data_IF_460571666142
#
_entry.id   IF_460571666142
#
_cell.length_a   1.000
_cell.length_b   1.000
_cell.length_c   1.000
_cell.angle_alpha   90.00
_cell.angle_beta   90.00
_cell.angle_gamma   90.00
#
_symmetry.space_group_name_H-M   'P 1'
#
loop_
_entity.id
_entity.type
_entity.pdbx_description
1 polymer ?
#
# COMPACT_ATOMS: atom_id res chain seq x y z
N UNK A 1 4.14 1.73 -16.58
CA UNK A 1 4.20 1.59 -15.13
C UNK A 1 4.13 -0.01 -14.94
N UNK A 2 4.74 -0.35 -14.08
CA UNK A 2 4.86 -1.60 -13.39
C UNK A 2 3.73 -2.48 -13.29
N UNK A 3 2.64 -1.88 -13.01
CA UNK A 3 1.44 -2.31 -12.46
C UNK A 3 0.21 -2.78 -13.63
N UNK A 4 0.54 -2.05 -14.92
CA UNK A 4 0.03 -2.28 -15.67
C UNK A 4 0.82 -2.95 -17.14
N UNK A 5 1.85 -2.99 -16.90
CA UNK A 5 2.57 -4.51 -17.20
C UNK A 5 2.43 -5.60 -16.62
N UNK A 6 2.14 -5.84 -15.47
CA UNK A 6 1.16 -7.18 -14.78
C UNK A 6 -0.13 -7.44 -14.76
N UNK A 7 -0.76 -6.86 -15.62
CA UNK A 7 -1.77 -6.41 -15.32
C UNK A 7 -2.04 -6.87 -16.71
N UNK A 8 -1.25 -7.10 -17.45
CA UNK A 8 -1.30 -7.47 -18.96
C UNK A 8 -0.67 -8.82 -19.04
N UNK A 9 0.11 -9.49 -18.03
CA UNK A 9 0.02 -10.86 -18.43
C UNK A 9 -1.18 -11.81 -17.65
N UNK A 10 -2.25 -11.01 -16.97
CA UNK A 10 -3.68 -11.72 -16.89
C UNK A 10 -3.95 -12.16 -17.91
N UNK A 11 -4.37 -13.32 -17.75
CA UNK A 11 -4.79 -14.50 -18.89
C UNK A 11 -6.53 -14.09 -19.45
N UNK A 12 -6.31 -14.31 -21.32
CA UNK A 12 -7.61 -13.54 -21.18
C UNK A 12 -9.17 -14.56 -20.49
N UNK A 13 -9.06 -15.62 -20.21
CA UNK A 13 -10.01 -16.71 -19.43
C UNK A 13 -10.43 -16.32 -18.14
N UNK A 14 -9.78 -14.91 -17.46
CA UNK A 14 -10.10 -13.90 -16.24
C UNK A 14 -11.11 -12.59 -16.82
N UNK A 15 -12.79 -12.31 -16.10
CA UNK A 15 -13.02 -11.51 -16.13
C UNK A 15 -12.94 -10.42 -15.81
N UNK A 16 -12.19 -9.42 -16.10
CA UNK A 16 -12.12 -8.27 -15.31
C UNK A 16 -13.26 -7.12 -15.09
N UNK A 17 -13.47 -6.49 -14.29
CA UNK A 17 -14.46 -5.64 -13.91
C UNK A 17 -14.43 -4.41 -12.98
N UNK A 18 -14.11 -3.14 -14.32
CA UNK A 18 -13.83 -2.04 -13.45
C UNK A 18 -14.46 -1.50 -12.60
N UNK A 19 -14.08 -1.03 -11.62
CA UNK A 19 -14.51 -1.01 -10.25
C UNK A 19 -14.28 -0.79 -8.66
N UNK A 20 -15.26 -0.29 -8.40
CA UNK A 20 -14.84 -0.63 -6.47
C UNK A 20 -15.79 -1.87 -6.06
N UNK A 21 -15.40 -2.61 -5.24
CA UNK A 21 -15.95 -3.24 -4.41
C UNK A 21 -16.08 -2.49 -3.29
N UNK A 22 -17.71 -2.82 -2.99
CA UNK A 22 -18.44 -1.78 -1.60
C UNK A 22 -18.85 -2.63 -0.63
N UNK A 23 -18.84 -4.04 -0.65
CA UNK A 23 -19.67 -4.35 0.05
C UNK A 23 -19.21 -6.04 -0.34
N UNK A 24 -18.97 -6.86 0.83
CA UNK A 24 -18.98 -8.27 0.56
C UNK A 24 -19.75 -9.17 1.18
N UNK A 25 -20.42 -10.19 1.37
CA UNK A 25 -21.30 -10.70 2.79
C UNK A 25 -21.37 -12.33 2.31
N UNK A 26 -21.46 -13.27 3.15
CA UNK A 26 -21.96 -14.66 2.92
C UNK A 26 -23.24 -14.89 3.05
N UNK A 27 -23.49 -15.86 1.79
CA UNK A 27 -25.07 -16.54 1.98
C UNK A 27 -24.97 -17.66 2.18
N UNK A 28 -26.00 -18.72 2.02
CA UNK A 28 -26.02 -20.21 2.49
C UNK A 28 -25.33 -21.53 1.64
N UNK A 29 -24.33 -20.45 0.90
CA UNK A 29 -23.50 -21.37 0.40
C UNK A 29 -22.49 -21.16 -0.67
N UNK A 30 -22.34 -19.56 -0.81
CA UNK A 30 -21.44 -18.65 -1.75
C UNK A 30 -21.50 -17.26 -1.06
N UNK A 31 -20.60 -16.23 -1.77
CA UNK A 31 -20.40 -14.58 -1.56
C UNK A 31 -20.74 -14.28 -2.64
N UNK A 32 -21.36 -13.00 -2.00
CA UNK A 32 -21.82 -12.05 -3.04
C UNK A 32 -21.12 -10.44 -2.67
N UNK A 33 -20.73 -10.18 -3.47
CA UNK A 33 -19.82 -8.79 -4.26
C UNK A 33 -21.12 -8.12 -4.44
N UNK A 34 -20.87 -6.31 -3.67
CA UNK A 34 -21.59 -5.42 -4.71
C UNK A 34 -19.76 -4.36 -5.39
N UNK A 35 -19.99 -4.27 -6.13
CA UNK A 35 -19.24 -3.87 -6.60
C UNK A 35 -19.18 -2.45 -7.36
N UNK A 36 -18.91 -1.16 -7.00
CA UNK A 36 -19.76 0.33 -8.02
C UNK A 36 -18.78 0.47 -9.30
N UNK A 37 -19.95 0.35 -10.40
CA UNK A 37 -18.61 0.58 -11.66
C UNK A 37 -18.98 2.09 -11.93
N UNK A 38 -18.69 2.35 -13.66
CA UNK A 38 -19.67 3.49 -14.07
C UNK A 38 -20.51 3.57 -14.09
N UNK A 39 -21.16 2.42 -14.54
CA UNK A 39 -22.52 2.64 -14.94
C UNK A 39 -23.17 1.75 -14.01
N UNK A 40 -22.98 1.61 -12.34
CA UNK A 40 -24.03 1.62 -11.57
C UNK A 40 -23.21 0.50 -10.40
N UNK A 41 -23.98 0.26 -9.65
CA UNK A 41 -23.66 -1.27 -8.46
C UNK A 41 -24.16 -2.08 -9.73
N UNK A 42 -23.09 -3.69 -9.39
CA UNK A 42 -23.33 -4.60 -10.04
C UNK A 42 -22.89 -5.80 -8.96
N UNK A 43 -24.06 -6.53 -8.71
CA UNK A 43 -23.36 -7.71 -7.95
C UNK A 43 -22.91 -8.83 -8.54
N UNK A 44 -22.02 -9.55 -8.02
CA UNK A 44 -21.29 -10.86 -8.17
C UNK A 44 -21.58 -11.81 -7.22
N UNK A 45 -21.59 -13.27 -7.30
CA UNK A 45 -21.88 -14.55 -6.70
C UNK A 45 -20.38 -15.64 -6.65
N UNK A 46 -19.91 -16.09 -6.09
CA UNK A 46 -18.66 -16.89 -5.86
C UNK A 46 -18.90 -17.84 -4.81
N UNK A 47 -18.07 -19.29 -4.92
CA UNK A 47 -17.99 -20.24 -4.13
C UNK A 47 -16.84 -19.48 -3.24
N UNK A 48 -15.51 -19.15 -3.52
CA UNK A 48 -14.55 -19.01 -3.02
C UNK A 48 -13.85 -16.77 -3.33
N UNK A 49 -13.76 -16.60 -2.40
CA UNK A 49 -13.69 -15.23 -2.16
C UNK A 49 -12.11 -14.86 -1.93
N UNK A 50 -11.30 -13.91 -2.82
CA UNK A 50 -9.84 -13.71 -2.48
C UNK A 50 -10.00 -12.62 -2.08
N UNK A 51 -9.62 -12.21 -1.11
CA UNK A 51 -8.99 -10.42 -0.98
C UNK A 51 -7.38 -10.02 -1.04
N UNK A 52 -7.63 -9.54 -2.16
CA UNK A 52 -6.38 -8.80 -2.74
C UNK A 52 -6.08 -6.84 -2.47
N UNK A 53 -7.18 -6.82 -1.85
CA UNK A 53 -7.25 -5.75 -1.99
C UNK A 53 -6.53 -4.67 -1.00
N UNK A 54 -5.84 -4.78 -0.65
CA UNK A 54 -4.47 -3.88 0.16
C UNK A 54 -4.71 -3.30 1.63
N UNK A 55 -4.53 -2.26 1.77
CA UNK A 55 -4.32 -1.92 2.99
C UNK A 55 -6.00 -1.51 3.49
N UNK A 56 -6.87 -1.87 4.53
CA UNK A 56 -8.34 -1.19 4.76
C UNK A 56 -8.95 -2.60 3.90
N UNK A 57 -8.39 -3.79 3.81
CA UNK A 57 -9.34 -4.56 3.10
C UNK A 57 -10.61 -4.97 3.65
N UNK A 58 -11.68 -4.48 2.39
CA UNK A 58 -13.03 -4.78 3.07
C UNK A 58 -13.44 -6.70 3.37
N UNK A 59 -12.58 -6.94 2.25
CA UNK A 59 -12.72 -9.03 3.15
C UNK A 59 -11.89 -9.09 4.14
N UNK A 60 -11.43 -8.71 4.63
CA UNK A 60 -10.62 -8.98 5.79
C UNK A 60 -11.58 -8.09 7.02
N UNK A 61 -11.76 -6.91 7.12
CA UNK A 61 -12.86 -6.21 7.99
C UNK A 61 -13.87 -7.30 7.96
N UNK A 62 -14.65 -7.51 6.59
CA UNK A 62 -15.87 -8.53 7.19
C UNK A 62 -15.62 -9.49 7.60
N UNK A 63 -15.09 -10.78 7.23
CA UNK A 63 -14.50 -12.03 7.61
C UNK A 63 -14.22 -12.36 8.64
N UNK A 64 -13.35 -10.92 9.02
CA UNK A 64 -11.77 -11.31 10.21
C UNK A 64 -11.95 -10.61 11.46
N UNK A 65 -12.47 -9.11 11.21
CA UNK A 65 -12.97 -8.53 11.86
C UNK A 65 -11.47 -7.85 13.25
N UNK A 66 -10.88 -8.03 11.81
CA UNK A 66 -9.13 -7.38 12.99
C UNK A 66 -8.33 -7.06 11.94
N UNK A 67 -8.73 -5.39 12.32
CA UNK A 67 -7.63 -4.81 11.46
C UNK A 67 -6.41 -4.26 11.83
N UNK A 68 -5.30 -3.72 10.75
CA UNK A 68 -4.02 -4.49 11.10
C UNK A 68 -3.76 -2.51 11.41
N UNK A 69 -2.54 -2.61 12.49
CA UNK A 69 -2.47 -0.79 12.63
C UNK A 69 -1.67 -0.33 11.32
N UNK A 70 -2.40 1.15 11.06
CA UNK A 70 -2.14 1.87 10.19
C UNK A 70 -1.32 2.66 10.28
N UNK A 71 -0.32 2.84 9.61
CA UNK A 71 0.45 4.40 8.65
C UNK A 71 -0.26 5.02 7.59
N UNK A 72 0.34 5.92 7.66
CA UNK A 72 0.43 7.22 6.64
C UNK A 72 1.85 7.00 5.93
N UNK A 73 1.45 6.41 4.75
CA UNK A 73 2.70 7.10 3.57
C UNK A 73 2.61 8.42 2.92
N UNK A 74 3.35 9.23 3.15
CA UNK A 74 3.43 10.50 2.76
C UNK A 74 4.83 10.12 1.51
N UNK A 75 4.87 10.97 0.29
CA UNK A 75 5.53 11.02 -0.72
C UNK A 75 5.41 12.56 -1.16
N UNK A 76 6.52 12.72 -1.26
CA UNK A 76 7.02 14.36 -1.97
C UNK A 76 7.68 13.92 -3.10
N UNK A 77 7.81 15.02 -4.36
CA UNK A 77 8.27 14.63 -5.67
C UNK A 77 8.69 16.13 -5.84
N UNK A 78 10.12 16.36 -5.75
CA UNK A 78 10.24 17.32 -6.47
C UNK A 78 11.17 17.67 -7.53
N UNK A 79 11.27 18.55 -8.18
CA UNK A 79 12.42 18.58 -9.94
C UNK A 79 13.92 18.94 -9.19
N UNK A 80 14.57 17.81 -10.10
CA UNK A 80 15.57 17.89 -9.73
C UNK A 80 17.05 18.58 -9.72
N UNK A 81 17.48 19.05 -9.30
CA UNK A 81 18.80 20.27 -9.46
C UNK A 81 19.80 19.55 -9.95
N UNK A 82 20.94 20.31 -10.10
CA UNK A 82 22.06 19.82 -10.68
C UNK A 82 22.93 19.24 -9.55
N UNK A 83 22.22 19.47 -8.31
CA UNK A 83 23.21 18.49 -7.29
C UNK A 83 22.42 16.72 -7.25
N UNK A 84 22.26 16.17 -8.11
CA UNK A 84 21.76 14.66 -7.72
C UNK A 84 21.78 14.29 -6.86
N UNK A 85 21.22 13.24 -6.44
CA UNK A 85 21.24 12.62 -4.97
C UNK A 85 21.88 11.22 -6.01
N UNK A 86 22.92 10.51 -6.06
CA UNK A 86 22.66 9.63 -6.74
C UNK A 86 21.94 7.96 -6.56
N UNK A 87 21.84 8.11 -5.22
CA UNK A 87 21.96 6.83 -4.20
C UNK A 87 20.17 6.73 -3.95
N UNK A 88 19.45 5.17 -4.17
CA UNK A 88 18.63 5.26 -2.90
C UNK A 88 19.16 5.29 -1.45
N UNK A 89 18.57 6.44 -1.09
CA UNK A 89 18.99 5.80 0.50
C UNK A 89 17.56 5.72 1.58
N UNK A 90 18.05 4.90 2.23
CA UNK A 90 17.19 4.47 3.48
C UNK A 90 17.15 6.02 4.67
N UNK A 91 16.44 6.10 5.61
CA UNK A 91 16.91 7.42 6.53
C UNK A 91 15.96 6.64 7.84
N UNK A 92 16.42 6.34 8.87
CA UNK A 92 16.12 5.81 9.88
C UNK A 92 16.44 7.05 10.81
N UNK A 93 14.99 7.68 11.40
CA UNK A 93 15.11 8.57 12.04
C UNK A 93 14.07 8.26 13.51
N UNK A 94 14.14 7.75 14.51
CA UNK A 94 13.88 7.16 15.47
C UNK A 94 12.54 8.52 16.43
N UNK A 95 13.25 9.79 15.74
CA UNK A 95 12.20 10.96 16.55
C UNK A 95 10.79 11.03 15.73
N UNK A 96 11.19 11.08 14.62
CA UNK A 96 9.85 11.49 13.40
C UNK A 96 9.29 10.16 13.04
N UNK A 97 9.54 8.52 12.58
CA UNK A 97 9.50 7.43 12.77
C UNK A 97 9.99 6.25 12.97
N UNK A 98 9.15 5.15 13.02
CA UNK A 98 9.82 3.81 14.06
C UNK A 98 10.25 2.93 12.55
N UNK A 99 9.82 3.58 11.09
CA UNK A 99 10.12 2.80 9.99
C UNK A 99 11.04 4.02 9.09
N UNK A 100 11.24 2.60 8.22
CA UNK A 100 12.06 3.54 7.15
C UNK A 100 11.01 4.04 6.10
N UNK A 101 12.31 5.99 5.75
CA UNK A 101 11.98 7.00 4.78
C UNK A 101 12.90 6.58 3.81
N UNK A 102 12.41 6.85 2.75
CA UNK A 102 13.65 7.22 1.37
C UNK A 102 13.85 8.23 1.27
N UNK A 103 15.17 8.59 0.39
CA UNK A 103 15.46 9.57 -0.42
C UNK A 103 15.72 8.99 -2.05
N UNK A 104 15.19 9.15 -3.14
CA UNK A 104 15.79 8.68 -4.12
C UNK A 104 15.78 9.93 -5.60
N UNK A 105 16.64 9.52 -6.63
CA UNK A 105 16.86 10.46 -7.43
C UNK A 105 16.26 9.44 -8.87
N UNK A 106 14.98 10.03 -9.90
CA UNK A 106 14.49 9.41 -10.50
C UNK A 106 14.14 10.10 -11.76
N UNK A 107 13.55 10.03 -12.90
CA UNK A 107 13.35 10.10 -14.20
C UNK A 107 13.42 11.99 -13.84
N UNK A 108 14.21 12.46 -13.59
CA UNK A 108 14.47 13.71 -13.38
C UNK A 108 13.61 14.61 -11.84
N UNK A 109 13.58 13.49 -10.92
CA UNK A 109 12.93 14.13 -10.29
C UNK A 109 13.65 13.81 -8.56
N UNK A 110 13.45 14.17 -7.25
CA UNK A 110 13.95 14.00 -6.02
C UNK A 110 12.82 13.28 -5.45
N UNK A 111 12.56 12.03 -5.43
CA UNK A 111 11.57 11.49 -4.09
C UNK A 111 12.04 11.27 -2.63
N UNK A 112 11.44 12.47 -2.15
CA UNK A 112 11.38 11.84 -0.78
C UNK A 112 10.13 11.57 -0.53
N UNK A 113 9.86 10.57 0.56
CA UNK A 113 8.92 9.63 1.08
C UNK A 113 9.43 9.02 2.74
N UNK A 114 8.07 8.60 3.07
CA UNK A 114 8.63 8.12 5.03
C UNK A 114 7.16 7.49 4.89
N UNK A 115 6.90 6.13 5.58
CA UNK A 115 5.32 6.12 6.74
C UNK A 115 5.78 6.34 8.04
N UNK A 116 4.69 7.18 8.50
CA UNK A 116 4.74 8.10 10.18
C UNK A 116 3.04 7.37 10.76
N UNK A 117 3.33 7.06 11.90
CA UNK A 117 2.19 7.41 12.66
C UNK A 117 0.95 8.50 12.34
N UNK A 118 -0.14 7.75 11.91
CA UNK A 118 -1.27 9.02 11.56
C UNK A 118 -1.68 10.13 12.35
N UNK A 119 -1.49 10.20 12.96
CA UNK A 119 -1.89 11.55 14.34
C UNK A 119 -1.29 12.73 13.79
N UNK A 120 0.15 12.43 13.50
CA UNK A 120 1.05 13.17 13.30
C UNK A 120 1.63 13.21 12.16
N UNK A 121 1.56 12.13 11.06
CA UNK A 121 1.85 12.13 10.07
C UNK A 121 2.34 13.31 9.12
N UNK A 122 1.72 14.55 9.10
CA UNK A 122 2.47 15.67 8.57
C UNK A 122 3.47 16.39 9.16
N UNK A 123 3.37 16.33 10.20
CA UNK A 123 4.08 17.07 10.90
C UNK A 123 5.74 16.62 11.15
N UNK A 124 5.30 15.33 11.59
CA UNK A 124 6.66 14.27 11.75
C UNK A 124 7.56 13.98 10.15
N UNK A 125 7.00 13.72 8.80
CA UNK A 125 7.52 14.03 7.72
C UNK A 125 7.89 15.63 7.14
N UNK A 126 7.68 16.93 7.59
CA UNK A 126 8.17 18.10 7.49
C UNK A 126 9.04 18.33 8.31
N UNK A 127 9.11 17.95 9.70
CA UNK A 127 10.31 17.95 10.65
C UNK A 127 11.77 16.97 10.43
N UNK A 128 11.16 15.65 9.52
CA UNK A 128 12.22 14.63 9.14
C UNK A 128 12.81 15.22 7.76
N UNK A 129 11.88 15.99 6.76
CA UNK A 129 12.27 16.40 5.59
C UNK A 129 13.78 17.68 5.77
N UNK A 130 13.21 18.41 6.82
CA UNK A 130 13.74 19.48 7.20
C UNK A 130 15.33 19.79 7.98
N UNK A 131 14.93 18.35 8.54
CA UNK A 131 16.12 17.93 9.21
C UNK A 131 17.31 17.21 8.19
N UNK A 132 16.89 16.15 7.24
CA UNK A 132 17.06 15.72 6.05
C UNK A 132 18.06 17.16 5.15
N UNK A 133 17.26 18.60 4.61
CA UNK A 133 17.96 19.02 4.06
C UNK A 133 19.40 20.06 4.77
N UNK A 134 19.22 20.00 6.18
CA UNK A 134 20.06 21.08 6.85
C UNK A 134 21.27 19.43 6.91
N UNK A 135 21.06 18.58 6.95
CA UNK A 135 21.73 17.24 6.89
C UNK A 135 22.69 17.61 5.07
N UNK A 136 21.91 17.23 4.43
CA UNK A 136 22.67 17.72 3.11
C UNK A 136 22.67 18.66 2.51
N UNK A 137 23.41 20.21 3.32
CA UNK A 137 22.69 21.16 3.14
C UNK A 137 22.69 21.84 2.51
N UNK A 138 21.21 21.17 1.74
CA UNK A 138 20.86 22.46 0.28
C UNK A 138 19.08 21.62 0.52
N UNK A 139 18.08 22.67 -0.10
CA UNK A 139 16.48 22.17 -0.32
C UNK A 139 16.27 21.69 -1.20
N UNK A 140 15.31 20.76 -0.69
CA UNK A 140 15.13 19.66 -1.83
C UNK A 140 14.65 19.76 -3.83
N UNK A 141 14.01 21.75 -3.60
CA UNK A 141 13.75 22.41 -4.52
C UNK A 141 12.16 22.44 -5.15
N UNK A 142 11.73 22.84 -6.18
CA UNK A 142 10.63 22.87 -6.34
C UNK A 142 9.65 21.66 -6.46
N UNK A 143 8.60 21.76 -5.34
CA UNK A 143 7.21 20.71 -5.12
C UNK A 143 6.48 20.78 -6.04
N UNK A 144 6.49 19.48 -6.80
CA UNK A 144 6.01 19.09 -8.40
C UNK A 144 4.45 18.17 -7.57
N UNK A 145 4.79 17.50 -6.82
CA UNK A 145 3.45 16.31 -6.52
C UNK A 145 3.69 15.75 -4.76
N UNK A 146 2.32 15.91 -4.47
CA UNK A 146 2.83 15.21 -3.12
C UNK A 146 1.22 13.92 -3.47
N UNK A 147 2.14 12.57 -2.86
CA UNK A 147 1.33 11.25 -3.03
C UNK A 147 1.03 11.04 -1.51
N UNK A 148 -0.23 10.39 -1.10
CA UNK A 148 -0.67 9.89 0.01
C UNK A 148 -1.48 8.38 0.04
N UNK A 149 -0.80 7.36 0.89
CA UNK A 149 -2.16 5.93 1.01
C UNK A 149 -1.46 5.62 2.67
N UNK A 150 -2.53 5.00 2.67
CA UNK A 150 -2.36 4.02 4.15
C UNK A 150 -1.45 2.86 3.63
N UNK A 151 -1.14 2.56 4.62
CA UNK A 151 -0.56 1.28 5.00
C UNK A 151 -0.61 0.75 6.09
N UNK A 152 -0.90 -0.76 6.05
CA UNK A 152 -0.36 -1.52 6.98
C UNK A 152 0.69 -1.93 7.54
N UNK A 153 0.77 -1.85 9.08
CA UNK A 153 2.17 -2.02 9.84
C UNK A 153 1.68 -3.54 11.18
N UNK A 154 2.04 -4.92 9.94
CA UNK A 154 2.27 -5.71 11.43
C UNK A 154 2.93 -5.90 12.50
N UNK A 155 2.13 -6.17 13.69
CA UNK A 155 2.99 -6.05 14.69
C UNK A 155 2.84 -7.15 15.28
N UNK A 156 2.32 -8.38 15.53
CA UNK A 156 1.88 -9.60 15.81
C UNK A 156 1.59 -10.75 15.31
N UNK A 157 2.13 -11.75 14.81
CA UNK A 157 1.18 -13.35 14.37
C UNK A 157 0.38 -13.19 13.82
N UNK A 158 -1.06 -12.42 15.36
CA UNK A 158 -1.90 -12.89 15.09
C UNK A 158 -2.66 -11.47 13.61
N UNK A 159 -1.99 -10.65 13.57
CA UNK A 159 -2.22 -9.52 12.11
C UNK A 159 -1.62 -10.51 10.73
N UNK A 160 -1.23 -11.53 10.44
CA UNK A 160 -1.12 -12.18 9.37
C UNK A 160 -2.65 -13.71 9.28
N UNK A 161 -3.52 -13.48 8.23
CA UNK A 161 -4.36 -13.84 7.76
C UNK A 161 -4.57 -14.27 6.67
N UNK A 162 -4.47 -15.85 6.77
CA UNK A 162 -4.36 -16.09 5.26
C UNK A 162 -5.67 -16.44 4.75
N UNK A 163 -6.71 -16.88 5.34
CA UNK A 163 -7.92 -17.09 5.21
C UNK A 163 -8.25 -18.40 6.06
N UNK A 164 -9.71 -18.90 5.72
CA UNK A 164 -10.54 -19.74 6.46
C UNK A 164 -12.00 -19.60 5.94
N UNK A 165 -13.16 -20.70 5.69
CA UNK A 165 -13.87 -20.90 5.20
C UNK A 165 -14.59 -20.95 3.72
N UNK A 166 -13.53 -20.38 2.84
CA UNK A 166 -13.65 -20.07 1.43
C UNK A 166 -12.92 -18.71 1.43
N UNK A 167 -12.67 -17.91 2.27
CA UNK A 167 -12.37 -16.98 2.17
C UNK A 167 -10.62 -17.07 2.19
N UNK A 168 -9.72 -16.32 1.11
CA UNK A 168 -8.52 -15.89 1.26
C UNK A 168 -8.11 -14.76 1.43
N UNK A 169 -7.06 -14.24 1.89
CA UNK A 169 -6.40 -13.49 2.03
C UNK A 169 -4.80 -13.13 1.23
N UNK A 170 -4.31 -12.50 0.50
CA UNK A 170 -3.41 -12.57 -0.30
C UNK A 170 -2.75 -10.79 -0.03
N UNK A 171 -0.78 -10.95 -0.13
CA UNK A 171 -0.39 -9.56 -0.48
C UNK A 171 -0.91 -8.93 1.13
N UNK A 172 -0.98 -7.33 1.32
CA UNK A 172 -1.00 -6.45 2.63
C UNK A 172 -2.88 -7.17 2.86
N UNK A 173 -3.54 -7.28 2.12
CA UNK A 173 -5.06 -7.75 2.49
C UNK A 173 -4.64 -8.87 3.69
N UNK A 174 -3.35 -9.92 3.59
CA UNK A 174 -2.98 -10.88 4.60
C UNK A 174 -2.29 -10.45 5.57
N UNK A 175 -2.01 -9.16 5.65
CA UNK A 175 -0.79 -8.71 6.52
C UNK A 175 0.93 -8.60 6.15
N UNK A 176 0.50 -9.29 5.08
CA UNK A 176 1.97 -9.84 3.97
C UNK A 176 2.83 -8.31 3.19
N UNK A 177 3.13 -7.80 4.37
CA UNK A 177 3.77 -6.44 4.18
C UNK A 177 5.23 -6.21 5.02
N UNK A 178 6.13 -5.57 5.06
CA UNK A 178 7.39 -5.50 5.84
C UNK A 178 6.88 -4.81 6.57
N UNK A 179 6.73 -4.81 7.97
CA UNK A 179 7.00 -3.93 9.37
C UNK A 179 7.98 -2.76 9.73
N UNK A 180 8.84 -2.82 8.89
CA UNK A 180 9.46 -1.98 9.09
C UNK A 180 10.21 -0.97 7.84
N UNK A 181 9.89 -1.79 6.05
CA UNK A 181 10.31 -0.84 4.74
C UNK A 181 8.86 -0.41 4.52
N UNK A 182 7.80 -1.32 4.86
CA UNK A 182 6.41 -1.13 3.82
C UNK A 182 6.34 -1.79 2.75
N UNK A 183 7.55 -2.32 2.55
CA UNK A 183 7.39 -3.33 0.86
C UNK A 183 6.83 -4.38 1.07
N UNK A 184 6.03 -4.78 0.35
CA UNK A 184 4.70 -5.60 0.28
C UNK A 184 4.71 -6.07 -1.25
N UNK A 185 5.47 -5.59 -1.71
CA UNK A 185 5.05 -6.21 -3.61
C UNK A 185 5.27 -7.68 -3.54
N UNK A 186 6.73 -8.01 -3.26
CA UNK A 186 7.20 -9.35 -3.21
C UNK A 186 6.59 -10.13 -2.47
N UNK A 187 6.16 -9.65 -1.91
CA UNK A 187 5.08 -10.54 -0.49
C UNK A 187 3.45 -10.78 -1.21
N UNK A 188 3.15 -9.51 -1.94
CA UNK A 188 2.09 -10.23 -2.65
C UNK A 188 1.98 -11.00 -3.79
N UNK A 189 2.98 -11.06 -4.52
CA UNK A 189 3.29 -11.83 -5.70
C UNK A 189 3.26 -13.26 -5.22
N UNK A 190 4.14 -13.53 -4.55
CA UNK A 190 4.13 -15.01 -3.54
C UNK A 190 2.94 -15.52 -2.95
N UNK A 191 2.55 -14.35 -2.20
CA UNK A 191 1.25 -15.24 -1.71
C UNK A 191 -0.18 -15.39 -2.91
N UNK A 192 -0.01 -14.62 -3.66
CA UNK A 192 -0.71 -14.66 -5.02
C UNK A 192 -0.50 -16.32 -5.69
N UNK A 193 0.71 -16.43 -6.12
CA UNK A 193 1.42 -18.01 -6.69
C UNK A 193 1.25 -18.83 -5.52
N UNK A 194 0.78 -18.61 -4.47
CA UNK A 194 0.82 -19.62 -3.40
C UNK A 194 -0.74 -20.17 -3.30
N UNK A 195 -1.64 -19.78 -3.73
CA UNK A 195 -2.81 -19.83 -3.75
C UNK A 195 -3.34 -20.71 -4.68
#
# INVERSE_FOLDING_TARGET
AFGGWLFSLVRRTAEIVGGRCTAVARTAGDFVLTVRTAEGARSFTCRCLIGADGARSIVRETFFGRPIYRYMSLQQWFRATDKAFPFYSCIFDPETSESCSWLMHKDGFVIYGGCFEKTNCREAFERQKARLADFLGHDFGELVKTEACLADRPRHWRDFVTGADGVYLIGEAAGFISASSFEGISSAIRSGSAL
#
